data_IF_383717267472
#
_entry.id   IF_383717267472
#
_cell.length_a   1.000
_cell.length_b   1.000
_cell.length_c   1.000
_cell.angle_alpha   90.00
_cell.angle_beta   90.00
_cell.angle_gamma   90.00
#
_symmetry.space_group_name_H-M   'P 1'
#
loop_
_entity.id
_entity.type
_entity.pdbx_description
1 polymer ?
#
# COMPACT_ATOMS: atom_id res chain seq x y z
N UNK A 1 -16.26 -43.04 -0.56
CA UNK A 1 -16.87 -42.22 0.07
C UNK A 1 -15.71 -41.05 -0.08
N UNK A 2 -15.32 -40.36 -1.37
CA UNK A 2 -14.41 -39.02 -1.49
C UNK A 2 -14.86 -38.28 -1.27
N UNK A 3 -14.30 -37.28 -0.47
CA UNK A 3 -13.57 -36.18 0.05
C UNK A 3 -12.80 -35.10 -0.67
N UNK A 4 -14.22 -34.50 -1.99
CA UNK A 4 -13.42 -33.30 -2.70
C UNK A 4 -13.57 -32.36 -1.63
N UNK A 5 -12.14 -31.31 -1.25
CA UNK A 5 -11.50 -30.32 -1.04
C UNK A 5 -11.49 -29.38 -1.58
N UNK A 6 -12.25 -28.60 -1.86
CA UNK A 6 -12.32 -27.91 -2.25
C UNK A 6 -11.41 -26.40 -2.15
N UNK A 7 -10.31 -26.19 -2.31
CA UNK A 7 -9.40 -24.81 -1.89
C UNK A 7 -10.17 -23.29 -2.45
N UNK A 8 -10.29 -22.92 -1.30
CA UNK A 8 -10.65 -21.33 -1.27
C UNK A 8 -9.75 -20.86 -1.76
N UNK A 9 -10.47 -20.35 -3.32
CA UNK A 9 -9.47 -18.94 -3.14
C UNK A 9 -9.32 -17.60 -2.38
N UNK A 10 -7.84 -17.70 -2.44
CA UNK A 10 -7.60 -16.04 -1.82
C UNK A 10 -8.63 -15.15 -2.12
N UNK A 11 -9.16 -14.47 -1.63
CA UNK A 11 -10.39 -13.22 -1.81
C UNK A 11 -9.18 -12.28 -2.19
N UNK A 12 -9.51 -11.66 -3.24
CA UNK A 12 -9.05 -10.48 -4.01
C UNK A 12 -9.36 -9.53 -2.88
N UNK A 13 -7.99 -8.77 -2.11
CA UNK A 13 -7.88 -7.39 -1.54
C UNK A 13 -8.21 -6.26 -2.12
N UNK A 14 -10.48 -5.74 -2.15
CA UNK A 14 -10.21 -5.02 -2.76
C UNK A 14 -9.24 -3.40 -2.98
N UNK A 15 -8.83 -2.78 -3.97
CA UNK A 15 -7.79 -1.72 -3.54
C UNK A 15 -9.07 -0.49 -3.36
N UNK A 16 -8.11 0.78 -3.65
CA UNK A 16 -9.02 1.80 -3.20
C UNK A 16 -9.43 2.32 -4.30
N UNK A 17 -9.23 1.87 -5.80
CA UNK A 17 -10.07 2.50 -7.13
C UNK A 17 -11.51 2.81 -6.57
N UNK A 18 -12.14 4.15 -6.76
CA UNK A 18 -13.59 4.60 -6.59
C UNK A 18 -13.90 5.29 -5.72
N UNK A 19 -12.82 5.02 -4.34
CA UNK A 19 -12.91 5.66 -3.10
C UNK A 19 -12.76 6.78 -3.19
N UNK A 20 -13.23 7.78 -2.28
CA UNK A 20 -12.86 8.98 -1.70
C UNK A 20 -11.95 8.98 -0.54
N UNK A 21 -10.82 9.72 -0.59
CA UNK A 21 -9.88 10.11 0.25
C UNK A 21 -9.65 11.40 0.70
N UNK A 22 -9.45 12.01 2.27
CA UNK A 22 -9.42 13.32 2.55
C UNK A 22 -7.86 12.68 3.32
N UNK A 23 -7.06 14.55 2.89
CA UNK A 23 -6.13 14.64 3.83
C UNK A 23 -5.73 15.81 4.72
N UNK A 24 -5.47 15.63 5.65
CA UNK A 24 -4.75 16.76 6.68
C UNK A 24 -3.75 16.07 6.88
N UNK A 25 -3.31 17.96 7.26
CA UNK A 25 -1.90 17.80 7.87
C UNK A 25 -1.93 18.07 9.42
N UNK A 26 -1.02 18.33 10.02
CA UNK A 26 -1.21 18.24 11.72
C UNK A 26 0.39 18.50 11.73
N UNK A 27 0.70 20.06 12.84
CA UNK A 27 1.57 19.86 13.75
C UNK A 27 1.26 20.91 14.90
N UNK A 28 1.83 20.66 16.37
CA UNK A 28 2.92 19.72 16.39
C UNK A 28 2.48 18.46 16.79
N UNK A 29 0.87 18.70 16.63
CA UNK A 29 0.21 17.43 17.99
C UNK A 29 -0.97 16.80 16.58
N UNK A 30 -1.72 15.79 16.70
CA UNK A 30 -3.20 15.61 16.64
C UNK A 30 -4.24 16.34 16.58
N UNK A 31 -4.21 17.79 17.24
CA UNK A 31 -5.21 18.49 17.51
C UNK A 31 -5.45 19.50 16.87
N UNK A 32 -3.95 19.79 16.08
CA UNK A 32 -3.61 21.19 15.33
C UNK A 32 -3.48 20.95 14.02
N UNK A 33 -4.46 21.20 13.15
CA UNK A 33 -4.42 21.08 11.56
C UNK A 33 -3.55 22.18 11.15
N UNK A 34 -2.76 21.94 10.36
CA UNK A 34 -2.09 23.09 9.90
C UNK A 34 -2.79 23.62 8.27
N UNK A 35 -3.04 22.06 7.74
CA UNK A 35 -3.47 22.34 6.20
C UNK A 35 -4.83 21.12 6.31
N UNK A 36 -5.87 21.38 5.33
CA UNK A 36 -6.89 20.67 4.80
C UNK A 36 -6.83 20.70 3.40
N UNK A 37 -7.34 19.65 2.94
CA UNK A 37 -7.63 19.29 1.74
C UNK A 37 -9.31 19.01 0.89
N UNK A 38 -9.14 19.17 0.28
CA UNK A 38 -10.56 18.87 -0.13
C UNK A 38 -11.26 17.58 -0.73
N UNK A 39 -11.17 16.42 -0.54
CA UNK A 39 -11.92 15.15 -0.98
C UNK A 39 -11.69 14.99 -2.17
N UNK A 40 -10.75 13.97 -2.75
CA UNK A 40 -10.70 13.49 -4.09
C UNK A 40 -10.98 12.26 -4.55
N UNK A 41 -11.58 11.86 -5.77
CA UNK A 41 -11.66 10.16 -5.75
C UNK A 41 -10.32 9.84 -6.90
N UNK A 42 -9.86 8.64 -6.14
CA UNK A 42 -9.41 7.48 -6.09
C UNK A 42 -9.60 7.25 -8.01
N UNK A 43 -8.97 7.80 -9.00
CA UNK A 43 -9.64 7.63 -10.46
C UNK A 43 -8.20 6.56 -11.33
N UNK A 44 -8.14 6.24 -11.71
CA UNK A 44 -7.43 5.42 -12.71
C UNK A 44 -5.91 5.87 -12.57
N UNK A 45 -6.06 7.61 -12.49
CA UNK A 45 -4.53 8.33 -12.77
C UNK A 45 -4.29 8.44 -10.80
N UNK A 46 -4.99 8.28 -9.98
CA UNK A 46 -5.42 8.25 -8.83
C UNK A 46 -5.48 9.86 -7.91
N UNK A 47 -5.56 9.71 -6.89
CA UNK A 47 -5.85 10.92 -6.17
C UNK A 47 -4.75 11.83 -6.20
N UNK A 48 -4.79 13.06 -6.56
CA UNK A 48 -3.37 13.82 -6.06
C UNK A 48 -3.22 14.60 -5.44
N UNK A 49 -2.13 15.03 -4.05
CA UNK A 49 -2.92 15.89 -3.18
C UNK A 49 -1.16 17.37 -3.81
N UNK A 50 -1.77 18.24 -4.10
CA UNK A 50 -0.41 19.05 -4.27
C UNK A 50 0.28 20.03 -3.27
N UNK A 51 1.31 20.05 -3.06
CA UNK A 51 2.08 20.98 -2.15
C UNK A 51 1.37 20.41 -0.95
N UNK A 52 1.63 19.22 -0.15
CA UNK A 52 1.19 18.90 1.22
C UNK A 52 2.60 19.85 2.33
N UNK A 53 2.45 20.12 3.22
CA UNK A 53 2.65 20.72 4.05
C UNK A 53 3.58 22.15 3.53
N UNK A 54 3.51 22.52 2.10
CA UNK A 54 4.30 23.35 1.54
C UNK A 54 5.78 23.13 0.52
N UNK A 55 5.81 21.67 1.08
CA UNK A 55 7.13 21.03 0.67
C UNK A 55 6.88 19.53 -0.19
N UNK A 56 5.86 19.34 -0.62
CA UNK A 56 5.69 17.65 -0.92
C UNK A 56 4.55 17.31 -1.98
N UNK A 57 4.35 16.58 -3.08
CA UNK A 57 3.26 16.00 -3.23
C UNK A 57 2.74 14.67 -2.70
N UNK A 58 1.52 14.20 -2.59
CA UNK A 58 1.02 13.05 -2.09
C UNK A 58 0.16 12.43 -3.47
N UNK A 59 0.35 11.51 -4.08
CA UNK A 59 -0.64 10.59 -4.64
C UNK A 59 -1.27 9.68 -3.64
N UNK A 60 -2.46 9.46 -4.40
CA UNK A 60 -3.27 8.44 -3.60
C UNK A 60 -3.83 7.19 -4.71
N UNK A 61 -2.49 5.93 -4.78
CA UNK A 61 -3.34 5.08 -6.21
C UNK A 61 -4.24 3.87 -5.48
N UNK A 62 -4.81 3.16 -6.40
CA UNK A 62 -5.48 2.01 -6.22
C UNK A 62 -4.68 1.34 -5.00
N UNK A 63 -3.47 0.85 -5.11
CA UNK A 63 -2.67 -0.19 -3.95
C UNK A 63 -1.04 1.12 -3.22
N UNK A 64 -1.38 1.93 -3.92
CA UNK A 64 -0.36 3.11 -2.93
C UNK A 64 -0.81 4.33 -2.33
N UNK A 65 -0.07 4.41 -1.37
CA UNK A 65 0.04 6.03 -0.87
C UNK A 65 1.39 6.52 -1.04
N UNK A 66 1.70 7.81 -1.81
CA UNK A 66 3.26 7.92 -2.37
C UNK A 66 3.35 9.31 -1.93
N UNK A 67 4.55 10.00 -1.55
CA UNK A 67 4.88 11.14 -1.03
C UNK A 67 6.08 11.10 -2.31
N UNK A 68 5.82 12.33 -3.04
CA UNK A 68 6.97 12.65 -3.65
C UNK A 68 7.27 14.01 -4.15
N UNK A 69 8.35 14.52 -5.25
CA UNK A 69 8.15 16.20 -5.61
C UNK A 69 8.49 16.52 -4.32
N UNK A 70 9.35 16.44 -3.39
CA UNK A 70 9.94 16.90 -2.21
C UNK A 70 10.31 18.53 -3.14
N UNK A 71 10.38 19.79 -2.88
CA UNK A 71 10.78 20.78 -2.94
C UNK A 71 12.07 21.59 -2.88
N UNK A 72 12.27 20.89 -1.46
CA UNK A 72 13.34 21.67 -0.80
C UNK A 72 13.96 20.07 0.27
N UNK A 73 15.30 20.93 0.53
CA UNK A 73 15.84 19.95 1.86
C UNK A 73 15.82 20.59 3.28
N UNK A 74 15.63 19.83 3.88
CA UNK A 74 14.88 20.62 5.19
C UNK A 74 14.39 19.23 5.95
N UNK A 75 13.92 19.47 6.90
CA UNK A 75 13.93 18.71 8.31
C UNK A 75 12.79 18.96 8.75
N UNK A 76 11.55 17.58 9.59
CA UNK A 76 10.47 17.81 10.13
C UNK A 76 10.88 18.46 11.72
N UNK A 77 10.41 19.28 12.12
CA UNK A 77 10.36 19.41 13.04
C UNK A 77 9.89 18.30 14.29
N UNK A 78 10.54 18.51 15.31
CA UNK A 78 10.41 17.85 16.79
C UNK A 78 8.78 18.13 17.32
N UNK A 79 7.86 17.16 17.70
CA UNK A 79 6.62 16.99 18.29
C UNK A 79 5.85 15.89 18.70
N UNK A 80 4.58 15.60 18.95
CA UNK A 80 3.65 14.67 19.51
C UNK A 80 3.62 14.10 17.78
N UNK A 81 3.37 14.82 16.86
CA UNK A 81 2.67 14.43 15.75
C UNK A 81 3.59 15.49 14.73
N UNK A 82 4.22 15.27 13.17
CA UNK A 82 4.65 15.91 12.35
C UNK A 82 4.03 15.42 11.38
N UNK A 83 2.96 15.45 10.65
CA UNK A 83 2.70 14.84 9.38
C UNK A 83 1.33 14.75 8.90
N UNK A 84 0.92 13.57 8.06
CA UNK A 84 -0.36 13.81 7.48
C UNK A 84 -1.31 12.61 7.82
N UNK A 85 -2.58 13.12 7.89
CA UNK A 85 -3.59 12.06 8.30
C UNK A 85 -4.62 11.87 6.68
N UNK A 86 -4.65 10.70 6.35
CA UNK A 86 -5.40 10.36 5.36
C UNK A 86 -6.40 9.18 5.62
N UNK A 87 -7.49 9.92 5.38
CA UNK A 87 -8.58 9.28 5.79
C UNK A 87 -9.36 9.39 4.35
N UNK A 88 -9.94 7.67 4.57
CA UNK A 88 -11.01 7.09 3.45
C UNK A 88 -12.18 7.30 3.76
N UNK A 89 -13.09 8.23 2.60
CA UNK A 89 -14.44 8.39 3.52
C UNK A 89 -15.39 7.21 3.10
N UNK A 90 -15.04 6.26 2.57
CA UNK A 90 -16.04 5.74 1.51
C UNK A 90 -16.05 4.08 2.73
N UNK A 91 -14.64 3.47 2.86
CA UNK A 91 -14.51 2.50 3.32
C UNK A 91 -13.34 2.46 4.53
N UNK A 92 -13.02 1.62 5.37
CA UNK A 92 -11.29 1.48 6.21
C UNK A 92 -10.30 1.20 5.51
N UNK A 93 -9.72 1.39 6.31
CA UNK A 93 -8.39 0.56 5.40
C UNK A 93 -7.51 -0.17 6.29
N UNK A 94 -7.10 -1.52 5.11
CA UNK A 94 -6.67 -2.70 5.22
C UNK A 94 -5.09 -2.05 6.19
N UNK A 95 -4.69 -3.07 7.26
CA UNK A 95 -3.79 -2.69 7.69
C UNK A 95 -2.62 -2.29 6.38
N UNK A 96 -1.48 -1.42 6.18
CA UNK A 96 -0.57 -1.05 5.13
C UNK A 96 0.55 -2.62 5.25
N UNK A 97 0.37 -2.95 4.52
CA UNK A 97 0.90 -4.22 4.30
C UNK A 97 2.49 -4.14 3.51
N UNK A 98 3.16 -2.97 3.61
CA UNK A 98 4.79 -3.08 3.72
C UNK A 98 5.12 -1.61 3.25
N UNK A 99 6.41 -1.05 3.35
CA UNK A 99 7.12 -0.14 2.81
C UNK A 99 7.28 -0.51 1.71
N UNK A 100 7.21 0.62 0.48
CA UNK A 100 7.36 0.00 -0.63
C UNK A 100 9.40 0.16 -0.87
N UNK A 101 10.00 -0.70 -1.83
CA UNK A 101 11.05 -0.52 -1.72
C UNK A 101 11.71 0.89 -1.94
N UNK A 102 11.22 1.32 -3.01
CA UNK A 102 11.24 2.72 -3.62
C UNK A 102 11.44 3.95 -2.43
N UNK A 103 11.30 3.95 -1.41
CA UNK A 103 11.02 4.69 0.11
C UNK A 103 12.65 4.42 0.37
N UNK A 104 13.43 5.56 0.30
CA UNK A 104 14.56 6.12 0.44
C UNK A 104 14.89 7.49 1.06
N UNK A 105 13.81 7.98 2.54
CA UNK A 105 14.00 8.79 3.45
C UNK A 105 14.13 7.78 5.04
N UNK A 106 15.31 8.56 5.27
CA UNK A 106 16.24 7.67 5.97
C UNK A 106 15.33 8.02 7.45
N UNK A 107 15.63 6.84 7.94
CA UNK A 107 14.41 6.93 9.89
C UNK A 107 13.27 6.40 9.22
N UNK A 108 13.11 6.59 8.40
CA UNK A 108 11.32 6.52 7.92
C UNK A 108 11.11 4.44 8.02
N UNK A 109 10.04 4.47 9.02
CA UNK A 109 10.15 2.75 9.20
C UNK A 109 8.59 2.39 9.25
N UNK A 110 8.21 1.51 9.47
CA UNK A 110 6.37 0.97 9.85
C UNK A 110 6.01 1.49 10.92
N UNK A 111 7.08 1.66 12.20
CA UNK A 111 6.81 2.26 13.24
C UNK A 111 5.87 4.20 13.52
N UNK A 112 6.43 4.29 11.83
CA UNK A 112 5.95 5.76 11.62
C UNK A 112 4.32 6.11 10.85
N UNK A 113 4.14 4.96 10.78
CA UNK A 113 2.86 4.92 10.31
C UNK A 113 1.70 3.73 11.07
N UNK A 114 0.37 4.79 11.80
CA UNK A 114 -0.55 3.91 12.06
C UNK A 114 -1.52 4.07 11.23
N UNK A 115 -2.31 2.87 11.54
CA UNK A 115 -3.85 2.69 10.77
C UNK A 115 -4.65 2.84 12.10
N UNK A 116 -6.01 3.14 11.72
CA UNK A 116 -7.34 2.82 12.59
C UNK A 116 -8.08 2.86 12.17
N UNK A 117 -9.14 2.38 11.97
CA UNK A 117 -10.59 1.87 11.08
C UNK A 117 -10.10 2.63 9.90
N UNK A 118 -10.89 3.67 9.30
CA UNK A 118 -11.08 5.01 8.11
C UNK A 118 -9.36 5.76 7.97
N UNK A 119 -8.80 5.77 8.97
CA UNK A 119 -7.44 7.01 9.10
C UNK A 119 -6.50 6.36 8.96
N UNK A 120 -5.16 7.00 8.38
CA UNK A 120 -3.61 6.39 8.45
C UNK A 120 -3.10 7.77 8.35
N UNK A 121 -2.51 7.60 9.48
CA UNK A 121 -1.60 8.19 10.29
C UNK A 121 -0.08 8.10 9.46
N UNK A 122 0.48 8.93 9.48
CA UNK A 122 1.75 8.97 8.95
C UNK A 122 2.64 10.38 9.61
N UNK A 123 3.51 9.82 10.70
CA UNK A 123 4.37 10.61 11.34
C UNK A 123 6.14 11.06 10.83
N UNK A 124 6.66 11.94 10.39
CA UNK A 124 7.75 12.02 9.84
C UNK A 124 8.94 12.76 10.78
N UNK A 125 7.98 13.21 12.09
CA UNK A 125 8.77 14.05 13.11
C UNK A 125 10.22 13.64 13.54
N UNK A 126 11.03 14.58 13.13
CA UNK A 126 12.88 14.49 13.40
C UNK A 126 13.06 13.73 11.85
N UNK A 127 12.81 13.48 11.13
CA UNK A 127 13.38 12.97 10.23
C UNK A 127 13.82 14.41 8.82
N UNK A 128 14.64 14.05 8.00
CA UNK A 128 15.18 14.90 7.54
C UNK A 128 15.37 14.55 5.71
N UNK A 129 14.76 15.54 4.72
CA UNK A 129 14.48 15.04 3.32
C UNK A 129 15.56 16.08 2.67
N UNK A 130 15.06 15.97 1.45
CA UNK A 130 16.03 16.60 0.10
C UNK A 130 14.68 16.37 -0.93
N UNK A 131 15.03 16.83 -2.12
CA UNK A 131 14.12 17.00 -3.15
C UNK A 131 14.16 15.71 -3.96
N UNK A 132 14.97 13.95 -3.42
CA UNK A 132 15.09 13.01 -4.46
C UNK A 132 14.55 12.25 -3.36
N UNK A 133 13.55 12.72 -2.20
CA UNK A 133 12.92 11.83 -1.41
C UNK A 133 11.77 11.41 -2.10
N UNK A 134 11.34 10.00 -1.75
CA UNK A 134 10.60 9.75 -1.83
C UNK A 134 9.86 8.48 -0.79
N UNK A 135 8.46 8.36 -0.61
CA UNK A 135 8.13 7.34 0.23
C UNK A 135 6.64 6.82 -0.48
N UNK A 136 6.72 5.36 -0.04
CA UNK A 136 5.91 4.54 -0.85
C UNK A 136 5.29 3.64 0.22
N UNK A 137 4.02 3.95 0.94
CA UNK A 137 2.86 2.46 1.48
C UNK A 137 2.82 1.59 0.38
N UNK A 138 2.25 0.36 0.90
CA UNK A 138 1.77 -0.26 0.19
C UNK A 138 0.23 -0.83 0.83
N UNK A 139 -0.97 -0.91 0.06
CA UNK A 139 -2.42 -0.75 0.96
C UNK A 139 -2.91 -1.87 0.73
N UNK A 140 -2.49 -2.58 0.27
CA UNK A 140 -2.81 -4.25 -0.12
C UNK A 140 -1.45 -4.79 0.04
N UNK A 141 -1.58 -6.08 0.62
CA UNK A 141 -0.35 -7.22 0.22
C UNK A 141 -0.66 -7.30 -1.25
N UNK A 142 0.19 -7.24 -1.85
CA UNK A 142 0.24 -7.19 -3.62
C UNK A 142 0.51 -8.66 -3.65
N UNK A 143 -0.88 -9.21 -4.51
CA UNK A 143 -0.59 -10.61 -4.55
C UNK A 143 0.15 -10.96 -5.40
N UNK A 144 0.97 -12.58 -4.96
CA UNK A 144 2.05 -12.80 -5.61
C UNK A 144 1.01 -13.50 -7.02
N UNK A 145 1.84 -12.36 -8.32
CA UNK A 145 0.97 -13.10 -9.79
C UNK A 145 0.42 -14.70 -9.33
N UNK A 146 -0.95 -14.21 -10.13
CA UNK A 146 -1.35 -15.57 -9.95
C UNK A 146 -0.95 -16.78 -11.23
N UNK A 147 0.66 -16.40 -11.48
CA UNK A 147 1.73 -16.72 -12.30
C UNK A 147 2.40 -18.18 -10.77
N UNK A 148 2.86 -18.01 -10.12
CA UNK A 148 3.12 -18.95 -9.04
C UNK A 148 2.19 -19.95 -8.96
N UNK A 149 0.60 -19.69 -8.92
CA UNK A 149 -0.63 -20.76 -8.85
C UNK A 149 -0.56 -21.20 -9.73
N UNK A 150 -0.54 -20.89 -11.22
CA UNK A 150 -0.34 -21.22 -12.75
C UNK A 150 0.88 -22.10 -12.84
N UNK A 151 2.11 -21.92 -12.48
CA UNK A 151 3.49 -22.68 -12.61
C UNK A 151 3.04 -23.78 -11.91
N UNK A 152 2.61 -23.52 -10.61
CA UNK A 152 2.42 -24.89 -9.53
C UNK A 152 1.31 -25.65 -10.16
N UNK A 153 0.16 -25.46 -10.50
CA UNK A 153 -1.02 -26.15 -11.21
C UNK A 153 -0.28 -26.68 -12.77
N UNK A 154 0.13 -25.78 -13.65
CA UNK A 154 0.98 -26.33 -14.80
C UNK A 154 1.95 -26.94 -14.74
N UNK A 155 2.77 -27.33 -13.66
CA UNK A 155 3.94 -27.98 -13.59
C UNK A 155 3.12 -29.28 -12.61
N UNK A 156 2.20 -29.24 -12.33
CA UNK A 156 1.39 -30.72 -11.75
C UNK A 156 0.90 -30.92 -12.93
N UNK A 157 0.19 -30.80 -13.89
CA UNK A 157 -0.64 -31.32 -15.05
C UNK A 157 0.62 -32.17 -15.77
N UNK A 158 2.05 -31.28 -15.99
CA UNK A 158 2.42 -31.59 -16.73
C UNK A 158 3.50 -32.89 -16.49
N UNK A 159 3.72 -33.19 -14.88
CA UNK A 159 4.30 -34.70 -14.27
C UNK A 159 3.47 -35.43 -14.24
N UNK A 160 2.12 -35.12 -14.31
CA UNK A 160 0.91 -36.21 -14.21
C UNK A 160 0.59 -36.75 -15.74
N UNK A 161 1.00 -35.65 -16.64
CA UNK A 161 0.87 -36.51 -18.17
C UNK A 161 2.26 -37.34 -18.45
N UNK A 162 3.08 -37.49 -17.67
CA UNK A 162 4.37 -37.93 -18.05
C UNK A 162 4.71 -39.34 -17.36
N UNK A 163 3.25 -40.15 -16.51
CA UNK A 163 3.43 -41.11 -16.78
C UNK A 163 3.79 -42.47 -17.42
N UNK A 164 4.53 -43.31 -17.22
CA UNK A 164 4.96 -43.82 -18.74
C UNK A 164 3.30 -45.33 -18.48
N UNK A 165 2.51 -45.73 -19.32
CA UNK A 165 1.96 -46.54 -19.16
C UNK A 165 2.79 -47.53 -19.38
N UNK A 166 3.56 -48.08 -18.17
CA UNK A 166 3.89 -49.94 -18.13
C UNK A 166 2.34 -50.58 -18.73
N UNK A 167 2.88 -51.21 -19.78
CA UNK A 167 2.13 -52.30 -20.26
C UNK A 167 2.02 -53.47 -19.39
N UNK A 168 0.68 -53.61 -19.07
CA UNK A 168 0.45 -54.81 -18.60
C UNK A 168 0.17 -55.77 -19.46
N UNK A 169 1.60 -56.44 -20.02
CA UNK A 169 1.15 -57.67 -20.54
C UNK A 169 0.87 -58.46 -19.81
N UNK A 170 -0.13 -59.44 -20.90
CA UNK A 170 -0.99 -60.58 -20.73
C UNK A 170 -0.14 -61.89 -21.12
N UNK A 171 -0.11 -62.69 -20.08
CA UNK A 171 0.27 -64.68 -20.14
C UNK A 171 1.32 -64.62 -20.49
#
# INVERSE_FOLDING_TARGET
>A
MLAGGAGAAPGALAGTLGDRVSLQYFYPDLQTPTRSFAAQLVDGDGALFHNVAGVFDLTVTDTQVIASNFNTEAYWLGGAFNGFVLTNLDHSWQPFAALGRQTNLAGFTPANVTVSGNAAYVNWQGLSFDQDTQVVLYLSAVPEPAAYAMLLAGGAVLLARRRPRCLLGHR
#
